data_IF_857911425980
#
_entry.id   IF_857911425980
#
_cell.length_a   1.000
_cell.length_b   1.000
_cell.length_c   1.000
_cell.angle_alpha   90.00
_cell.angle_beta   90.00
_cell.angle_gamma   90.00
#
_symmetry.space_group_name_H-M   'P 1'
#
loop_
_entity.id
_entity.type
_entity.pdbx_description
1 polymer ?
#
# COMPACT_ATOMS: atom_id res chain seq x y z
N UNK A 1 9.21 16.27 -22.45
CA UNK A 1 9.56 16.97 -21.63
C UNK A 1 9.33 18.43 -20.75
N UNK A 2 8.71 19.41 -21.88
CA UNK A 2 8.18 20.23 -21.34
C UNK A 2 6.67 20.19 -20.87
N UNK A 3 5.94 18.93 -21.45
CA UNK A 3 4.91 18.47 -20.63
C UNK A 3 4.70 18.27 -19.50
N UNK A 4 5.35 17.23 -19.16
CA UNK A 4 5.76 16.77 -17.86
C UNK A 4 6.37 17.79 -16.88
N UNK A 5 6.75 18.54 -16.96
CA UNK A 5 7.37 19.68 -16.33
C UNK A 5 5.99 20.81 -15.98
N UNK A 6 5.29 20.74 -17.22
CA UNK A 6 4.06 21.71 -16.87
C UNK A 6 3.10 20.68 -16.12
N UNK A 7 2.85 19.64 -16.35
CA UNK A 7 2.20 18.58 -15.47
C UNK A 7 2.85 18.63 -14.16
N UNK A 8 3.83 18.75 -13.85
CA UNK A 8 4.24 18.93 -12.41
C UNK A 8 4.12 19.80 -11.31
N UNK A 9 4.38 21.25 -12.45
CA UNK A 9 4.25 22.21 -11.84
C UNK A 9 2.56 22.94 -11.42
N UNK A 10 1.98 21.75 -12.25
CA UNK A 10 0.40 21.71 -12.24
C UNK A 10 -0.31 20.93 -10.70
N UNK A 11 0.81 19.84 -10.83
CA UNK A 11 0.26 18.82 -9.84
C UNK A 11 0.24 19.86 -8.00
N UNK A 12 -0.57 19.69 -7.47
CA UNK A 12 -0.52 19.97 -6.45
C UNK A 12 0.41 19.63 -5.43
N UNK A 13 0.95 20.00 -4.29
CA UNK A 13 2.26 19.30 -3.69
C UNK A 13 1.48 18.53 -3.22
N UNK A 14 0.94 18.58 -2.20
CA UNK A 14 0.12 17.45 -1.49
C UNK A 14 -0.23 15.77 -2.06
N UNK A 15 -0.79 16.20 -3.46
CA UNK A 15 -0.82 14.91 -4.32
C UNK A 15 0.46 14.35 -4.81
N UNK A 16 1.69 14.85 -4.88
CA UNK A 16 2.70 14.32 -4.92
C UNK A 16 3.17 13.60 -3.62
N UNK A 17 3.09 14.15 -2.39
CA UNK A 17 3.46 13.80 -1.29
C UNK A 17 2.27 12.44 -1.15
N UNK A 18 1.10 12.44 -1.47
CA UNK A 18 0.53 10.65 -1.46
C UNK A 18 1.36 10.44 -2.27
N UNK A 19 1.00 10.50 -3.45
CA UNK A 19 1.85 9.47 -3.99
C UNK A 19 3.14 8.82 -3.95
N UNK A 20 4.21 9.61 -3.47
CA UNK A 20 5.05 9.36 -2.45
C UNK A 20 5.04 8.02 -1.24
N UNK A 21 4.11 8.58 -0.63
CA UNK A 21 3.83 8.08 0.68
C UNK A 21 3.07 6.43 0.50
N UNK A 22 2.56 6.04 -0.74
CA UNK A 22 2.34 5.08 -1.26
C UNK A 22 3.51 4.43 -1.54
N UNK A 23 4.21 4.58 -2.37
CA UNK A 23 6.01 4.36 -2.73
C UNK A 23 6.25 4.17 -1.26
N UNK A 24 6.21 4.67 -0.42
CA UNK A 24 6.95 4.17 0.61
C UNK A 24 6.33 3.32 1.69
N UNK A 25 5.07 3.42 1.77
CA UNK A 25 4.43 2.31 2.67
C UNK A 25 4.93 1.15 1.76
N UNK A 26 4.65 1.08 0.58
CA UNK A 26 4.34 -0.50 -0.48
C UNK A 26 5.90 -0.92 -0.40
N UNK A 27 7.03 -0.01 0.51
CA UNK A 27 8.41 -0.60 0.58
C UNK A 27 8.63 -1.04 1.71
N UNK A 28 7.50 -0.61 2.76
CA UNK A 28 8.11 -1.02 4.28
C UNK A 28 7.11 -2.33 4.23
N UNK A 29 5.85 -2.14 3.66
CA UNK A 29 5.59 -3.71 3.69
C UNK A 29 6.48 -4.90 3.47
N UNK A 30 7.15 -4.34 2.18
CA UNK A 30 7.75 -5.91 1.26
C UNK A 30 9.23 -6.06 2.59
N UNK A 31 9.68 -5.62 3.41
CA UNK A 31 10.21 -5.26 4.40
C UNK A 31 10.01 -6.08 5.44
N UNK A 32 9.00 -5.60 5.86
CA UNK A 32 7.97 -6.48 6.83
C UNK A 32 7.98 -8.14 6.84
N UNK A 33 7.46 -8.37 5.32
CA UNK A 33 7.29 -9.11 5.05
C UNK A 33 8.68 -10.26 4.73
N UNK A 34 9.21 -9.75 4.60
CA UNK A 34 11.06 -10.49 4.55
C UNK A 34 11.56 -10.54 6.17
N UNK A 35 11.39 -9.60 7.21
CA UNK A 35 11.31 -10.03 8.12
C UNK A 35 10.38 -11.38 8.95
N UNK A 36 9.17 -11.24 8.76
CA UNK A 36 8.41 -12.46 9.33
C UNK A 36 8.87 -13.56 8.33
N UNK A 37 8.73 -13.77 6.83
CA UNK A 37 9.77 -14.73 6.90
C UNK A 37 11.12 -15.11 7.47
N UNK A 38 11.72 -14.69 7.66
CA UNK A 38 13.11 -14.76 8.65
C UNK A 38 13.07 -15.25 10.10
N UNK A 39 11.97 -14.59 10.39
CA UNK A 39 11.51 -14.93 12.13
C UNK A 39 11.27 -16.66 12.40
N UNK A 40 11.93 -17.40 13.09
CA UNK A 40 11.50 -18.23 13.69
C UNK A 40 11.18 -18.10 14.80
N UNK A 41 10.54 -16.91 15.63
CA UNK A 41 9.42 -16.51 16.11
C UNK A 41 8.11 -16.20 16.44
N UNK A 42 7.66 -17.06 16.45
CA UNK A 42 5.68 -16.81 16.17
C UNK A 42 5.49 -15.78 16.42
N UNK A 43 5.35 -15.48 18.08
CA UNK A 43 4.59 -13.81 18.04
C UNK A 43 5.42 -12.54 17.25
N UNK A 44 6.88 -12.61 17.17
CA UNK A 44 7.53 -11.41 16.12
C UNK A 44 6.52 -11.76 14.93
N UNK A 45 6.84 -13.03 14.34
CA UNK A 45 6.02 -13.06 13.19
C UNK A 45 4.70 -12.38 13.43
N UNK A 46 4.18 -12.71 13.91
CA UNK A 46 2.60 -12.74 14.05
C UNK A 46 2.42 -11.12 14.11
N UNK A 47 3.10 -10.31 15.20
CA UNK A 47 3.07 -8.55 15.50
C UNK A 47 3.78 -8.04 13.85
N UNK A 48 4.86 -8.68 13.13
CA UNK A 48 4.99 -8.26 11.59
C UNK A 48 3.93 -8.37 10.70
N UNK A 49 3.05 -9.59 10.86
CA UNK A 49 1.69 -9.79 10.03
C UNK A 49 0.70 -9.00 9.75
N UNK A 50 0.53 -8.73 11.75
CA UNK A 50 -0.42 -7.54 11.88
C UNK A 50 0.09 -5.97 11.34
N UNK A 51 1.62 -5.85 11.43
CA UNK A 51 1.70 -4.72 10.61
C UNK A 51 1.59 -4.77 8.94
N UNK A 52 2.03 -5.49 8.10
CA UNK A 52 1.98 -5.39 7.04
C UNK A 52 -0.14 -5.33 7.06
N UNK A 53 -0.86 -5.94 7.53
CA UNK A 53 -2.08 -5.90 7.29
C UNK A 53 -2.49 -4.57 7.35
N UNK A 54 -2.37 -3.79 8.73
CA UNK A 54 -2.47 -2.28 8.85
C UNK A 54 -1.56 -1.07 7.52
N UNK A 55 -0.23 -1.70 7.25
CA UNK A 55 -0.32 -1.13 5.83
C UNK A 55 -1.17 -1.04 4.91
N UNK A 56 -1.30 -2.20 4.15
CA UNK A 56 -2.61 -3.00 3.64
C UNK A 56 -3.60 -1.72 3.37
N UNK A 57 -4.05 -1.61 4.97
CA UNK A 57 -5.27 -0.73 5.12
C UNK A 57 -4.84 0.56 4.43
N UNK A 58 -3.52 1.13 5.00
CA UNK A 58 -3.36 2.80 4.79
C UNK A 58 -3.31 2.56 3.25
N UNK A 59 -2.37 1.56 2.71
CA UNK A 59 -2.27 2.18 1.01
C UNK A 59 -3.47 2.15 0.72
N UNK A 60 -4.95 1.26 0.99
CA UNK A 60 -6.18 1.31 0.40
C UNK A 60 -7.18 2.60 0.83
N UNK A 61 -6.64 3.56 1.87
CA UNK A 61 -7.25 4.61 2.21
C UNK A 61 -6.41 5.70 1.23
N UNK A 62 -5.19 5.32 1.05
CA UNK A 62 -4.53 6.82 -0.04
C UNK A 62 -4.84 6.64 -1.37
N UNK A 63 -5.38 5.48 -1.85
CA UNK A 63 -5.89 5.18 -3.00
C UNK A 63 -7.30 5.50 -3.21
N UNK A 64 -7.88 5.10 -1.95
CA UNK A 64 -9.35 5.99 -1.97
C UNK A 64 -9.34 7.62 -2.19
N UNK A 65 -8.41 8.05 -1.55
CA UNK A 65 -8.33 9.57 -1.53
C UNK A 65 -7.58 10.17 -2.70
N UNK A 66 -6.80 9.43 -3.25
CA UNK A 66 -6.48 9.44 -5.01
C UNK A 66 -7.25 9.69 -6.09
N UNK A 67 -8.28 8.73 -5.57
CA UNK A 67 -9.43 8.21 -6.54
C UNK A 67 -10.69 9.73 -6.32
N UNK A 68 -10.82 10.07 -4.73
CA UNK A 68 -11.42 11.43 -4.59
C UNK A 68 -10.64 13.17 -5.20
N UNK A 69 -10.05 12.62 -5.11
CA UNK A 69 -8.95 13.72 -5.88
C UNK A 69 -8.73 13.83 -7.11
N UNK A 70 -9.71 12.83 -8.09
CA UNK A 70 -8.97 12.40 -9.37
C UNK A 70 -7.67 12.17 -9.87
N UNK A 71 -6.90 12.56 -9.10
CA UNK A 71 -5.30 12.02 -9.67
C UNK A 71 -5.64 9.93 -10.33
N UNK A 72 -6.66 9.48 -9.96
CA UNK A 72 -6.61 8.08 -10.36
C UNK A 72 -8.22 7.90 -11.16
N UNK A 73 -8.02 7.45 -12.69
CA UNK A 73 -9.79 7.40 -12.90
C UNK A 73 -10.11 6.24 -12.26
N UNK A 74 -11.33 5.75 -12.22
CA UNK A 74 -13.07 4.39 -11.96
C UNK A 74 -11.91 3.07 -12.60
N UNK A 75 -11.13 3.08 -13.67
CA UNK A 75 -10.68 1.59 -13.71
C UNK A 75 -9.44 1.83 -13.15
N UNK A 76 -8.25 2.46 -12.74
CA UNK A 76 -7.21 2.32 -12.02
C UNK A 76 -7.91 1.99 -10.32
N UNK A 77 -8.54 2.76 -10.12
CA UNK A 77 -9.28 2.75 -8.56
C UNK A 77 -9.67 0.92 -8.59
N UNK A 78 -10.54 0.49 -9.43
CA UNK A 78 -10.98 -0.85 -9.00
C UNK A 78 -10.01 -1.66 -9.42
N UNK A 79 -8.84 -1.39 -10.13
CA UNK A 79 -7.80 -2.42 -10.31
C UNK A 79 -6.93 -2.40 -9.09
N UNK A 80 -6.63 -1.58 -8.70
CA UNK A 80 -5.91 -1.25 -7.10
C UNK A 80 -6.58 -1.87 -6.18
N UNK A 81 -7.84 -1.63 -6.14
CA UNK A 81 -8.98 -2.28 -4.72
C UNK A 81 -9.34 -4.02 -5.26
N UNK A 82 -8.99 -4.17 -6.32
CA UNK A 82 -9.01 -5.55 -6.39
C UNK A 82 -7.57 -6.19 -6.09
N UNK A 83 -6.45 -5.46 -6.41
CA UNK A 83 -5.05 -6.21 -5.60
C UNK A 83 -5.07 -5.85 -4.25
N UNK A 84 -5.65 -4.75 -4.03
CA UNK A 84 -5.31 -4.86 -2.16
C UNK A 84 -6.41 -5.46 -1.85
N UNK A 85 -7.24 -6.18 -2.16
CA UNK A 85 -8.12 -7.32 -1.16
C UNK A 85 -7.64 -8.49 -1.42
N UNK A 86 -7.07 -9.04 -2.98
CA UNK A 86 -6.02 -9.58 -2.92
C UNK A 86 -4.99 -10.34 -2.04
N UNK A 87 -4.63 -8.98 -1.37
CA UNK A 87 -3.41 -9.17 -0.59
C UNK A 87 -3.58 -9.35 0.56
N UNK A 88 -4.86 -8.63 0.92
CA UNK A 88 -5.34 -8.50 2.64
C UNK A 88 -5.88 -9.84 2.91
N UNK A 89 -6.54 -10.72 1.52
CA UNK A 89 -7.17 -12.02 1.87
C UNK A 89 -5.60 -12.93 2.09
N UNK A 90 -4.69 -13.06 1.72
CA UNK A 90 -3.46 -13.52 1.76
C UNK A 90 -3.00 -13.32 2.64
N UNK A 91 -3.17 -11.93 3.29
CA UNK A 91 -1.75 -11.27 4.98
C UNK A 91 -2.88 -12.02 6.01
N UNK A 92 -4.34 -11.76 5.67
CA UNK A 92 -5.09 -12.42 6.54
C UNK A 92 -4.56 -14.01 7.01
N UNK A 93 -4.51 -14.85 5.70
CA UNK A 93 -4.84 -16.39 5.38
C UNK A 93 -3.36 -16.66 6.29
N UNK A 94 -2.02 -15.84 5.86
CA UNK A 94 -0.92 -16.28 6.14
C UNK A 94 -1.17 -15.99 8.13
N UNK A 95 -1.27 -14.63 8.53
CA UNK A 95 -1.35 -15.08 9.38
C UNK A 95 -2.47 -15.84 10.21
N UNK A 96 -3.47 -16.30 10.07
CA UNK A 96 -4.18 -17.52 10.58
C UNK A 96 -3.26 -18.99 10.62
N UNK A 97 -2.76 -18.87 9.78
CA UNK A 97 -2.02 -20.33 9.46
C UNK A 97 -0.59 -20.37 10.15
N UNK A 98 -0.07 -19.18 10.42
CA UNK A 98 0.97 -19.04 11.90
C UNK A 98 0.39 -19.25 13.56
N UNK A 99 -0.97 -19.36 13.41
CA UNK A 99 -1.36 -19.55 14.52
C UNK A 99 -1.12 -21.11 14.87
#
# INVERSE_FOLDING_TARGET
IVKVDKYLVNFPKKEIEIKQEISKSSKEMLLLAYEANSSDNIEHRKNLQEKIIARIKYIDFLINLCYDKQIINAKRYLKFGESLDYILKYANGWKKSTS
#
